data_IF_960201198322
#
_entry.id   IF_960201198322
#
_cell.length_a   1.000
_cell.length_b   1.000
_cell.length_c   1.000
_cell.angle_alpha   90.00
_cell.angle_beta   90.00
_cell.angle_gamma   90.00
#
_symmetry.space_group_name_H-M   'P 1'
#
loop_
_entity.id
_entity.type
_entity.pdbx_description
1 polymer ?
#
# COMPACT_ATOMS: atom_id res chain seq x y z
N UNK A 1 -11.93 -33.06 -51.33
CA UNK A 1 -11.26 -34.77 -51.32
C UNK A 1 -10.03 -34.49 -50.40
N UNK A 2 -10.93 -34.98 -49.59
CA UNK A 2 -11.41 -36.13 -49.15
C UNK A 2 -9.25 -37.33 -48.87
N UNK A 3 -9.17 -37.90 -47.64
CA UNK A 3 -8.28 -38.86 -47.43
C UNK A 3 -7.33 -38.77 -46.37
N UNK A 4 -6.41 -38.74 -45.60
CA UNK A 4 -6.51 -39.51 -44.37
C UNK A 4 -5.54 -40.00 -43.78
N UNK A 5 -5.28 -40.18 -42.58
CA UNK A 5 -4.33 -40.71 -41.71
C UNK A 5 -3.15 -42.04 -41.81
N UNK A 6 -2.08 -42.46 -41.46
CA UNK A 6 -2.25 -43.22 -40.16
C UNK A 6 -0.98 -42.66 -39.34
N UNK A 7 -1.42 -42.63 -37.54
CA UNK A 7 -0.40 -42.93 -36.97
C UNK A 7 -0.06 -44.01 -36.65
N UNK A 8 1.33 -43.99 -35.73
CA UNK A 8 2.08 -45.18 -35.87
C UNK A 8 2.29 -45.03 -33.86
N UNK A 9 1.79 -46.25 -33.37
CA UNK A 9 1.58 -46.31 -32.12
C UNK A 9 2.64 -47.10 -31.56
N UNK A 10 3.78 -46.88 -30.91
CA UNK A 10 4.84 -47.74 -30.16
C UNK A 10 5.36 -47.48 -29.33
N UNK A 11 5.19 -47.04 -27.71
CA UNK A 11 5.66 -46.70 -26.48
C UNK A 11 4.53 -46.73 -25.48
N UNK A 12 3.79 -47.85 -25.45
CA UNK A 12 3.06 -48.16 -24.12
C UNK A 12 2.96 -49.14 -23.43
N UNK A 13 4.35 -49.15 -22.58
CA UNK A 13 4.42 -50.50 -21.65
C UNK A 13 5.73 -50.43 -20.56
N UNK A 14 5.46 -49.46 -19.47
CA UNK A 14 5.88 -50.03 -18.32
C UNK A 14 5.19 -49.33 -17.05
N UNK A 15 4.95 -49.80 -16.41
CA UNK A 15 4.41 -49.71 -14.36
C UNK A 15 2.97 -49.19 -14.54
N UNK A 16 1.82 -50.25 -14.48
CA UNK A 16 1.13 -50.55 -13.85
C UNK A 16 0.61 -51.55 -13.20
N UNK A 17 1.58 -52.02 -12.06
CA UNK A 17 1.79 -53.39 -11.57
C UNK A 17 1.71 -52.69 -9.60
N UNK A 18 0.78 -52.09 -9.17
CA UNK A 18 0.87 -52.92 -7.73
C UNK A 18 -0.66 -51.87 -7.70
N UNK A 19 -1.27 -53.19 -7.77
CA UNK A 19 -3.09 -52.87 -6.96
C UNK A 19 -3.11 -54.44 -7.04
N UNK A 20 -4.26 -54.90 -5.70
CA UNK A 20 -4.36 -56.40 -6.09
C UNK A 20 -3.75 -57.60 -5.98
N UNK A 21 -2.86 -57.74 -4.90
CA UNK A 21 -3.43 -58.90 -4.15
C UNK A 21 -3.63 -59.13 -2.75
N UNK A 22 -4.99 -59.90 -2.36
CA UNK A 22 -5.65 -59.92 -1.38
C UNK A 22 -5.16 -60.99 -0.71
N UNK A 23 -5.69 -61.29 0.90
CA UNK A 23 -5.55 -62.41 2.16
C UNK A 23 -4.13 -62.99 2.42
N UNK A 24 -4.11 -62.62 3.73
CA UNK A 24 -5.16 -62.42 4.88
C UNK A 24 -3.62 -62.64 6.44
N UNK A 25 -4.23 -61.78 7.10
CA UNK A 25 -4.79 -62.41 8.65
C UNK A 25 -5.25 -61.20 9.51
N UNK A 26 -6.23 -61.56 10.37
CA UNK A 26 -6.37 -60.56 11.68
C UNK A 26 -7.36 -59.46 11.80
N UNK A 27 -8.38 -60.21 12.38
CA UNK A 27 -9.82 -59.50 12.58
C UNK A 27 -9.20 -58.45 13.79
N UNK A 28 -9.83 -57.10 14.22
CA UNK A 28 -10.00 -56.56 15.25
C UNK A 28 -10.95 -55.29 14.89
N UNK A 29 -12.54 -55.28 15.21
CA UNK A 29 -13.32 -54.75 14.71
C UNK A 29 -13.20 -52.87 15.39
N UNK A 30 -13.37 -51.69 14.50
CA UNK A 30 -13.25 -50.41 15.05
C UNK A 30 -14.13 -49.69 14.09
N UNK A 31 -15.18 -49.07 15.09
CA UNK A 31 -16.66 -48.45 14.45
C UNK A 31 -16.10 -47.56 13.62
N UNK A 32 -16.43 -47.21 12.19
CA UNK A 32 -16.53 -45.70 11.17
C UNK A 32 -17.69 -45.29 11.69
N UNK A 33 -17.17 -44.06 12.76
CA UNK A 33 -17.82 -43.01 12.23
C UNK A 33 -17.78 -42.38 11.01
N UNK A 34 -19.03 -42.54 10.71
CA UNK A 34 -19.26 -41.63 9.10
C UNK A 34 -19.12 -40.11 9.84
N UNK A 35 -17.97 -39.37 9.04
CA UNK A 35 -18.03 -37.60 9.30
C UNK A 35 -17.88 -37.75 8.23
N UNK A 36 -19.30 -36.94 7.67
CA UNK A 36 -19.59 -36.64 6.54
C UNK A 36 -18.25 -35.28 5.91
N UNK A 37 -17.84 -35.17 5.27
CA UNK A 37 -17.05 -34.27 4.55
C UNK A 37 -18.27 -32.73 4.69
N UNK A 38 -17.81 -31.89 5.91
CA UNK A 38 -18.33 -30.59 5.57
C UNK A 38 -17.31 -29.47 4.47
N UNK A 39 -17.85 -29.19 3.87
CA UNK A 39 -17.18 -28.57 2.83
C UNK A 39 -17.27 -27.04 3.61
N UNK A 40 -16.01 -26.69 3.84
CA UNK A 40 -15.57 -25.77 4.37
C UNK A 40 -14.90 -24.49 3.34
N UNK A 41 -16.59 -23.86 2.83
CA UNK A 41 -16.64 -23.18 1.96
C UNK A 41 -15.98 -22.15 2.57
N UNK A 42 -14.27 -21.64 2.18
CA UNK A 42 -14.38 -20.47 3.07
C UNK A 42 -14.79 -19.25 2.14
N UNK A 43 -15.14 -18.27 3.69
CA UNK A 43 -16.31 -17.07 2.86
C UNK A 43 -15.51 -16.46 1.65
N UNK A 44 -16.41 -16.13 0.95
CA UNK A 44 -15.88 -15.39 -0.53
C UNK A 44 -14.84 -14.20 -0.27
N UNK A 45 -13.59 -14.52 -1.29
CA UNK A 45 -12.98 -12.90 -0.75
C UNK A 45 -13.93 -11.72 -1.39
N UNK A 46 -13.02 -10.81 -0.50
CA UNK A 46 -14.29 -9.45 -0.92
C UNK A 46 -14.41 -9.51 -2.20
N UNK A 47 -12.97 -9.59 -2.95
CA UNK A 47 -12.98 -9.64 -4.63
C UNK A 47 -13.93 -10.18 -5.44
N UNK A 48 -14.33 -11.04 -4.64
CA UNK A 48 -15.70 -12.25 -5.31
C UNK A 48 -16.60 -12.06 -5.12
N UNK A 49 -17.01 -10.90 -4.34
CA UNK A 49 -18.25 -10.03 -4.34
C UNK A 49 -18.59 -9.42 -5.37
N UNK A 50 -19.09 -9.90 -6.57
CA UNK A 50 -19.92 -9.22 -7.39
C UNK A 50 -20.70 -8.10 -7.20
N UNK A 51 -20.42 -6.57 -6.83
CA UNK A 51 -21.24 -5.58 -6.69
C UNK A 51 -22.19 -5.38 -7.83
N UNK A 52 -23.20 -6.08 -7.28
CA UNK A 52 -24.41 -5.54 -8.56
C UNK A 52 -24.80 -4.06 -8.94
N UNK A 53 -24.48 -3.23 -9.80
CA UNK A 53 -24.88 -2.08 -9.97
C UNK A 53 -26.48 -1.48 -9.29
N UNK A 54 -26.82 -0.79 -8.67
CA UNK A 54 -28.67 -0.71 -8.18
C UNK A 54 -29.39 0.16 -9.57
N UNK A 55 -28.19 0.45 -11.18
CA UNK A 55 -29.04 0.09 -11.80
C UNK A 55 -28.11 -0.29 -13.22
N UNK A 56 -28.68 -1.13 -14.76
CA UNK A 56 -28.14 -1.69 -15.61
C UNK A 56 -27.38 -0.08 -16.04
N UNK A 57 -25.83 -0.22 -16.95
CA UNK A 57 -25.31 0.69 -17.58
C UNK A 57 -26.34 1.54 -18.08
N UNK A 58 -26.32 2.95 -18.41
CA UNK A 58 -26.66 3.37 -19.73
C UNK A 58 -26.14 3.06 -21.18
N UNK A 59 -27.04 2.65 -21.91
CA UNK A 59 -26.40 2.32 -23.16
C UNK A 59 -26.03 3.62 -23.90
N UNK A 60 -24.81 3.66 -24.45
CA UNK A 60 -23.68 4.78 -24.54
C UNK A 60 -24.76 5.02 -26.10
N UNK A 61 -24.90 6.53 -26.77
CA UNK A 61 -25.34 6.65 -27.76
C UNK A 61 -24.20 6.30 -28.59
N UNK A 62 -24.99 6.12 -30.26
CA UNK A 62 -24.44 5.93 -30.78
C UNK A 62 -23.30 6.76 -32.16
N UNK A 63 -24.31 8.05 -31.33
CA UNK A 63 -23.66 9.26 -32.19
C UNK A 63 -22.18 9.51 -30.97
N UNK A 64 -21.53 8.89 -29.82
CA UNK A 64 -21.05 9.25 -28.59
C UNK A 64 -21.03 10.46 -28.06
N UNK A 65 -22.39 11.26 -28.13
CA UNK A 65 -22.20 12.34 -27.24
C UNK A 65 -23.09 12.46 -25.81
N UNK A 66 -22.31 13.14 -24.84
CA UNK A 66 -22.36 12.62 -23.50
C UNK A 66 -22.75 14.38 -23.21
N UNK A 67 -23.51 14.75 -22.26
CA UNK A 67 -24.40 15.79 -21.19
C UNK A 67 -23.85 15.46 -19.94
N UNK A 68 -23.06 16.50 -19.55
CA UNK A 68 -22.32 17.05 -18.32
C UNK A 68 -23.28 17.74 -17.61
N UNK A 69 -24.21 17.73 -16.43
CA UNK A 69 -24.86 18.48 -15.90
C UNK A 69 -24.61 18.69 -14.31
N UNK A 70 -24.40 19.83 -14.07
CA UNK A 70 -24.41 20.34 -12.62
C UNK A 70 -25.67 20.61 -11.91
N UNK A 71 -26.19 19.91 -10.95
CA UNK A 71 -27.34 20.32 -10.35
C UNK A 71 -27.37 21.50 -9.78
N UNK A 72 -28.40 22.59 -9.95
CA UNK A 72 -28.28 23.58 -9.28
C UNK A 72 -28.84 23.29 -8.03
N UNK A 73 -28.87 23.91 -6.82
CA UNK A 73 -29.13 23.48 -5.49
C UNK A 73 -29.94 24.60 -5.10
N UNK A 74 -30.74 24.83 -4.32
CA UNK A 74 -31.28 25.19 -3.40
C UNK A 74 -30.40 26.32 -2.21
N UNK A 75 -31.05 27.35 -1.76
CA UNK A 75 -30.43 28.18 -0.68
C UNK A 75 -29.87 27.29 0.32
N UNK A 76 -29.25 26.92 1.09
CA UNK A 76 -28.16 25.85 2.02
C UNK A 76 -27.94 24.48 1.98
N UNK A 77 -28.43 24.27 0.25
CA UNK A 77 -27.65 23.01 -0.26
C UNK A 77 -26.43 23.48 -1.11
N UNK A 78 -26.22 22.20 -1.48
CA UNK A 78 -24.33 21.77 -2.38
C UNK A 78 -24.60 20.65 -3.55
N UNK A 79 -24.39 20.61 -4.58
CA UNK A 79 -23.81 19.33 -5.50
C UNK A 79 -23.08 19.06 -4.88
N UNK A 80 -22.50 17.39 -5.02
CA UNK A 80 -21.59 16.70 -4.59
C UNK A 80 -20.58 16.29 -5.72
N UNK A 81 -21.06 16.57 -6.96
CA UNK A 81 -20.43 16.06 -8.15
C UNK A 81 -21.32 16.10 -9.54
N UNK A 82 -21.23 16.10 -10.70
CA UNK A 82 -21.52 15.98 -11.75
C UNK A 82 -22.33 14.81 -12.00
N UNK A 83 -23.66 15.31 -13.18
CA UNK A 83 -24.51 13.70 -13.92
C UNK A 83 -24.23 14.06 -14.84
N UNK A 84 -24.23 12.79 -15.45
CA UNK A 84 -24.09 12.46 -17.21
C UNK A 84 -25.00 12.08 -17.67
N UNK A 85 -24.94 12.18 -18.95
CA UNK A 85 -26.73 11.98 -19.54
C UNK A 85 -25.84 11.68 -20.93
N UNK A 86 -26.98 10.77 -21.82
CA UNK A 86 -27.04 10.60 -23.67
C UNK A 86 -28.22 11.42 -23.96
N UNK A 87 -28.62 12.62 -23.50
CA UNK A 87 -29.48 13.58 -23.91
C UNK A 87 -29.45 14.44 -23.58
N UNK A 88 -29.99 15.96 -24.87
CA UNK A 88 -29.29 16.87 -24.39
C UNK A 88 -30.41 17.69 -23.33
N UNK A 89 -31.51 16.87 -23.35
CA UNK A 89 -32.80 16.60 -21.75
C UNK A 89 -32.03 16.50 -20.61
N UNK A 90 -32.45 17.55 -19.71
CA UNK A 90 -31.90 17.75 -18.52
C UNK A 90 -32.58 16.29 -17.56
N UNK A 91 -31.54 15.79 -16.35
CA UNK A 91 -32.27 14.67 -15.45
C UNK A 91 -33.26 15.02 -15.27
N UNK A 92 -33.66 14.03 -15.15
CA UNK A 92 -34.61 14.42 -13.60
C UNK A 92 -34.47 14.69 -12.44
N UNK A 93 -35.35 15.94 -11.56
CA UNK A 93 -34.92 16.06 -9.98
C UNK A 93 -34.82 14.46 -9.61
N UNK A 94 -36.24 13.70 -9.68
CA UNK A 94 -36.44 13.34 -8.70
C UNK A 94 -35.15 11.80 -8.88
N UNK A 95 -34.12 11.70 -9.49
CA UNK A 95 -33.16 10.66 -9.53
C UNK A 95 -31.88 11.53 -8.83
N UNK A 96 -32.03 13.04 -8.82
CA UNK A 96 -31.13 13.64 -8.06
C UNK A 96 -31.45 14.31 -6.77
N UNK A 97 -30.55 14.27 -5.97
CA UNK A 97 -30.52 15.15 -4.79
C UNK A 97 -29.27 15.95 -4.19
N UNK A 98 -29.36 17.27 -3.37
CA UNK A 98 -28.82 18.26 -3.36
C UNK A 98 -28.14 17.80 -1.72
N UNK A 99 -27.28 17.84 -0.87
CA UNK A 99 -26.98 17.65 0.06
C UNK A 99 -26.80 19.13 0.90
N UNK A 100 -27.70 19.18 2.44
CA UNK A 100 -27.57 20.39 2.88
C UNK A 100 -26.05 20.61 3.47
N UNK A 101 -25.73 21.72 2.80
CA UNK A 101 -24.28 22.60 3.51
C UNK A 101 -23.63 22.47 4.39
N UNK A 102 -24.19 22.34 5.64
CA UNK A 102 -23.85 21.63 7.15
C UNK A 102 -23.49 20.37 7.08
N UNK A 103 -24.16 19.98 6.06
CA UNK A 103 -23.48 18.26 6.22
C UNK A 103 -22.33 18.05 5.04
N UNK A 104 -21.25 19.37 4.66
CA UNK A 104 -20.52 19.14 3.64
C UNK A 104 -18.99 19.82 4.03
N UNK A 105 -17.83 19.45 2.89
CA UNK A 105 -16.79 19.80 3.47
C UNK A 105 -16.14 20.29 1.76
N UNK A 106 -15.34 20.74 1.86
CA UNK A 106 -14.49 21.31 1.12
C UNK A 106 -13.88 20.33 0.50
N UNK A 107 -14.30 20.35 -1.25
CA UNK A 107 -13.44 19.55 -2.09
C UNK A 107 -12.13 20.46 -2.77
N UNK A 108 -11.18 19.16 -3.50
CA UNK A 108 -10.45 19.49 -4.20
C UNK A 108 -10.31 18.38 -5.28
N UNK A 109 -9.51 19.09 -6.56
CA UNK A 109 -9.46 18.07 -7.63
C UNK A 109 -8.55 16.66 -7.38
N UNK A 110 -8.71 15.68 -7.27
CA UNK A 110 -7.87 14.52 -7.00
C UNK A 110 -7.17 14.28 -8.36
N UNK A 111 -8.07 13.03 -8.95
CA UNK A 111 -7.62 12.32 -10.29
C UNK A 111 -7.64 12.97 -11.50
N UNK A 112 -7.15 12.99 -12.49
CA UNK A 112 -7.56 13.45 -14.05
C UNK A 112 -7.91 12.54 -14.83
N UNK A 113 -9.43 12.36 -14.95
CA UNK A 113 -9.86 11.25 -15.64
C UNK A 113 -9.77 11.30 -16.84
N UNK A 114 -10.14 12.34 -17.44
CA UNK A 114 -9.93 12.63 -18.84
C UNK A 114 -10.34 14.32 -19.22
N UNK A 115 -9.65 14.57 -20.77
CA UNK A 115 -9.88 16.26 -21.39
C UNK A 115 -9.49 16.50 -22.30
N UNK A 116 -10.00 17.91 -23.31
CA UNK A 116 -9.34 18.16 -24.07
C UNK A 116 -9.47 19.89 -24.41
N UNK A 117 -8.47 20.73 -24.47
CA UNK A 117 -8.80 21.88 -24.54
C UNK A 117 -9.45 23.06 -24.51
N UNK A 118 -9.35 23.16 -23.10
CA UNK A 118 -9.60 23.90 -21.76
C UNK A 118 -10.25 23.24 -21.16
N UNK A 119 -11.08 21.95 -21.47
CA UNK A 119 -12.17 21.19 -20.57
C UNK A 119 -11.61 19.93 -20.00
N UNK A 120 -11.88 19.16 -18.38
CA UNK A 120 -10.97 18.66 -17.98
C UNK A 120 -11.94 17.62 -17.15
N UNK A 121 -12.13 16.97 -16.97
CA UNK A 121 -12.65 16.15 -15.92
C UNK A 121 -12.04 15.61 -14.58
N UNK A 122 -12.32 15.57 -13.05
CA UNK A 122 -11.58 15.18 -12.10
C UNK A 122 -12.24 14.07 -11.46
N UNK A 123 -11.73 13.01 -10.83
CA UNK A 123 -12.64 12.71 -9.38
C UNK A 123 -12.36 13.84 -8.35
N UNK A 124 -12.90 13.83 -7.47
CA UNK A 124 -12.60 15.14 -6.24
C UNK A 124 -12.70 14.35 -5.02
N UNK A 125 -12.19 14.80 -3.94
CA UNK A 125 -11.85 14.21 -2.75
C UNK A 125 -11.74 15.27 -1.53
N UNK A 126 -12.41 15.32 -0.32
CA UNK A 126 -12.17 16.03 0.98
C UNK A 126 -10.69 16.73 0.66
N UNK A 127 -10.40 17.87 1.18
CA UNK A 127 -9.45 19.01 1.67
C UNK A 127 -8.29 18.73 2.37
N UNK A 128 -9.62 18.05 3.77
CA UNK A 128 -8.99 18.10 5.01
C UNK A 128 -8.98 16.36 5.12
N UNK A 129 -7.88 15.64 5.15
CA UNK A 129 -7.61 14.57 4.96
C UNK A 129 -6.79 13.63 6.52
N UNK A 130 -6.88 14.38 7.80
CA UNK A 130 -6.62 13.87 9.01
C UNK A 130 -7.67 12.75 9.14
N UNK A 131 -6.75 11.37 9.81
CA UNK A 131 -7.42 10.51 10.85
C UNK A 131 -8.67 10.95 11.51
N UNK A 132 -8.66 11.76 11.98
CA UNK A 132 -9.90 12.71 12.87
C UNK A 132 -10.86 13.78 11.51
N UNK A 133 -10.19 13.38 10.49
CA UNK A 133 -11.36 14.45 9.26
C UNK A 133 -12.54 13.86 9.12
N UNK A 134 -13.78 14.96 8.47
CA UNK A 134 -15.06 14.12 8.64
C UNK A 134 -15.13 13.95 7.68
N UNK A 135 -14.70 15.09 6.78
CA UNK A 135 -14.94 14.58 4.69
C UNK A 135 -14.85 13.22 4.68
N UNK A 136 -16.01 12.61 3.65
CA UNK A 136 -16.31 11.44 2.83
C UNK A 136 -15.94 11.13 1.97
N UNK A 137 -14.68 10.44 1.05
CA UNK A 137 -14.71 10.05 -0.40
C UNK A 137 -15.47 9.47 -1.07
N UNK A 138 -16.17 10.45 -2.09
CA UNK A 138 -17.83 9.19 -2.68
C UNK A 138 -17.26 9.07 -3.91
N UNK A 139 -15.67 9.22 -4.47
CA UNK A 139 -16.01 8.67 -5.78
C UNK A 139 -16.90 9.70 -6.82
N UNK A 140 -17.15 10.76 -6.55
CA UNK A 140 -17.63 11.48 -8.04
C UNK A 140 -16.84 12.62 -8.28
N UNK A 141 -17.36 13.11 -9.39
CA UNK A 141 -15.92 14.01 -10.15
C UNK A 141 -17.06 15.13 -10.38
N UNK A 142 -16.09 16.20 -11.24
CA UNK A 142 -16.39 17.68 -11.73
C UNK A 142 -15.44 17.78 -12.77
N UNK A 143 -16.10 18.25 -13.98
CA UNK A 143 -16.03 18.93 -15.37
C UNK A 143 -16.04 20.26 -14.97
N UNK A 144 -14.58 20.56 -15.52
CA UNK A 144 -13.82 21.95 -15.89
C UNK A 144 -14.12 22.68 -17.14
N UNK A 145 -14.56 23.52 -16.88
CA UNK A 145 -14.30 24.95 -18.71
C UNK A 145 -13.31 25.78 -18.00
N UNK A 146 -12.49 26.42 -18.82
CA UNK A 146 -11.62 26.98 -18.71
C UNK A 146 -10.86 27.66 -17.43
N UNK A 147 -10.55 26.53 -16.57
CA UNK A 147 -9.61 26.24 -15.51
C UNK A 147 -10.49 26.96 -14.08
N UNK A 148 -12.18 26.69 -14.49
CA UNK A 148 -12.46 27.61 -13.08
C UNK A 148 -13.42 25.84 -12.63
N UNK A 149 -12.62 25.51 -11.61
CA UNK A 149 -13.32 24.73 -10.52
C UNK A 149 -14.99 24.96 -10.24
N UNK A 150 -16.42 23.89 -10.90
CA UNK A 150 -17.47 24.49 -10.48
C UNK A 150 -17.94 24.31 -8.54
N UNK A 151 -18.76 25.32 -8.46
CA UNK A 151 -19.79 25.14 -6.79
C UNK A 151 -20.15 23.58 -6.39
N UNK A 152 -19.11 22.55 -6.17
CA UNK A 152 -19.05 21.51 -5.61
C UNK A 152 -18.86 21.40 -3.80
N UNK A 153 -19.19 20.11 -3.31
CA UNK A 153 -18.45 19.62 -1.82
C UNK A 153 -18.55 18.73 -1.58
N UNK A 154 -17.81 18.13 -0.87
CA UNK A 154 -17.68 16.45 -0.67
C UNK A 154 -18.27 16.66 0.71
N UNK A 155 -19.38 14.98 0.70
CA UNK A 155 -20.06 14.85 1.85
C UNK A 155 -19.00 14.96 3.07
N UNK A 156 -19.39 15.36 4.30
CA UNK A 156 -19.09 15.19 5.36
C UNK A 156 -20.09 14.03 6.31
N UNK A 157 -19.02 13.62 7.34
CA UNK A 157 -20.06 12.38 8.66
C UNK A 157 -20.61 13.50 9.56
N UNK A 158 -21.64 13.19 9.88
CA UNK A 158 -22.23 14.14 11.37
C UNK A 158 -21.80 13.85 12.42
N UNK A 159 -21.13 12.72 12.72
CA UNK A 159 -20.48 12.26 13.76
C UNK A 159 -19.54 11.44 13.53
N UNK A 160 -18.03 11.71 14.03
CA UNK A 160 -17.09 10.48 14.11
C UNK A 160 -16.97 9.62 14.69
N UNK A 161 -17.29 8.26 14.11
CA UNK A 161 -17.28 7.39 14.08
C UNK A 161 -16.56 5.69 13.44
N UNK A 162 -16.06 5.12 14.36
CA UNK A 162 -15.24 4.23 13.57
C UNK A 162 -15.65 2.96 13.59
N UNK A 163 -17.28 2.86 13.44
CA UNK A 163 -18.27 1.67 13.43
C UNK A 163 -17.74 1.00 12.25
N UNK A 164 -17.49 1.49 11.25
CA UNK A 164 -17.65 1.18 9.52
C UNK A 164 -15.81 0.61 9.92
N UNK A 165 -14.73 0.91 10.30
CA UNK A 165 -13.65 0.18 10.48
C UNK A 165 -13.68 -1.24 10.95
N UNK A 166 -12.90 -1.67 9.89
CA UNK A 166 -12.04 -3.16 10.11
C UNK A 166 -12.57 -3.60 11.59
N UNK A 167 -12.69 -4.72 12.58
CA UNK A 167 -12.76 -5.04 13.74
C UNK A 167 -11.17 -5.98 13.25
N UNK A 168 -10.66 -6.38 14.26
CA UNK A 168 -8.98 -7.33 14.30
C UNK A 168 -9.41 -8.90 13.87
N UNK A 169 -10.51 -9.14 14.28
CA UNK A 169 -10.81 -10.50 13.77
C UNK A 169 -10.98 -9.99 11.79
N UNK A 170 -11.81 -9.38 11.36
CA UNK A 170 -11.93 -8.55 9.47
C UNK A 170 -10.30 -7.94 9.50
N UNK A 171 -9.49 -7.11 10.33
CA UNK A 171 -8.40 -7.17 9.58
C UNK A 171 -6.91 -8.00 9.02
N UNK A 172 -7.09 -8.87 9.62
CA UNK A 172 -6.37 -10.71 9.54
C UNK A 172 -6.79 -10.78 8.19
N UNK A 173 -7.87 -11.39 7.40
CA UNK A 173 -8.58 -11.47 6.30
C UNK A 173 -7.76 -10.53 5.21
N UNK A 174 -7.99 -9.17 5.61
CA UNK A 174 -7.68 -8.19 4.59
C UNK A 174 -5.77 -7.96 4.54
N UNK A 175 -5.16 -8.29 5.46
CA UNK A 175 -3.64 -8.17 5.46
C UNK A 175 -3.54 -9.29 4.71
N UNK A 176 -4.12 -10.63 4.71
CA UNK A 176 -4.13 -11.78 4.16
C UNK A 176 -4.10 -12.14 2.44
N UNK A 177 -5.34 -11.21 2.47
CA UNK A 177 -5.45 -10.97 0.97
C UNK A 177 -4.41 -9.75 0.11
N UNK A 178 -4.45 -8.85 0.68
CA UNK A 178 -4.01 -7.70 0.03
C UNK A 178 -1.85 -7.51 0.42
N UNK A 179 -2.04 -7.66 1.18
CA UNK A 179 -0.07 -7.86 1.32
C UNK A 179 0.76 -8.13 0.60
N UNK A 180 1.52 -7.43 0.23
CA UNK A 180 2.51 -7.15 -1.08
C UNK A 180 3.48 -8.21 -0.92
N UNK A 181 3.98 -8.58 -1.94
CA UNK A 181 5.17 -9.49 -1.79
C UNK A 181 6.76 -8.40 -2.43
N UNK A 182 7.23 -7.83 -1.69
CA UNK A 182 8.63 -6.97 -1.86
C UNK A 182 9.47 -7.40 -2.61
N UNK A 183 9.66 -7.55 -3.52
CA UNK A 183 11.12 -8.09 -4.08
C UNK A 183 12.17 -7.07 -4.17
N UNK A 184 13.53 -7.83 -3.69
CA UNK A 184 14.61 -7.36 -3.68
C UNK A 184 15.91 -7.46 -5.08
N UNK A 185 16.31 -5.93 -4.54
CA UNK A 185 17.60 -6.45 -6.05
C UNK A 185 18.78 -7.47 -5.30
N UNK A 186 19.23 -8.44 -6.73
CA UNK A 186 19.97 -9.25 -6.41
C UNK A 186 21.23 -9.73 -5.39
N UNK A 187 21.58 -7.98 -5.75
CA UNK A 187 22.69 -7.50 -5.16
C UNK A 187 22.17 -6.74 -3.97
N UNK A 188 21.07 -6.80 -3.30
CA UNK A 188 20.32 -6.01 -2.24
C UNK A 188 21.60 -6.73 -0.94
N UNK A 189 22.20 -6.17 -0.41
CA UNK A 189 22.75 -6.24 0.93
C UNK A 189 22.38 -5.72 2.44
N UNK A 190 21.76 -4.65 2.28
CA UNK A 190 20.86 -4.49 3.33
C UNK A 190 19.51 -4.77 3.23
N UNK A 191 19.07 -5.91 3.98
CA UNK A 191 17.90 -6.43 4.17
C UNK A 191 17.14 -5.88 5.38
N UNK A 192 15.96 -6.02 5.12
CA UNK A 192 15.18 -5.34 6.28
C UNK A 192 14.89 -6.04 7.32
N UNK A 193 15.02 -5.88 9.28
CA UNK A 193 15.35 -6.76 10.53
C UNK A 193 14.22 -6.03 11.17
N UNK A 194 14.52 -6.43 12.49
CA UNK A 194 13.13 -5.70 13.57
C UNK A 194 13.87 -4.65 14.41
N UNK A 195 13.43 -3.70 14.62
CA UNK A 195 14.18 -2.88 15.20
C UNK A 195 15.16 -3.45 16.86
N UNK A 196 14.27 -4.32 17.42
CA UNK A 196 15.30 -4.94 18.45
C UNK A 196 16.23 -5.45 18.04
N UNK A 197 16.45 -6.09 16.30
CA UNK A 197 17.74 -6.48 15.77
C UNK A 197 18.81 -5.70 16.39
N UNK A 198 18.23 -4.45 15.45
CA UNK A 198 19.19 -3.43 15.47
C UNK A 198 19.86 -3.02 16.69
N UNK A 199 19.14 -2.86 17.77
CA UNK A 199 19.58 -2.81 19.43
C UNK A 199 20.34 -3.77 20.22
N UNK A 200 20.31 -4.93 19.64
CA UNK A 200 20.62 -6.46 20.31
C UNK A 200 22.06 -6.20 18.95
N UNK A 201 22.12 -6.09 18.14
CA UNK A 201 23.49 -6.05 17.04
C UNK A 201 24.34 -4.60 17.29
N UNK A 202 24.64 -4.54 18.38
CA UNK A 202 25.45 -3.19 18.62
C UNK A 202 24.78 -1.96 18.26
N UNK A 203 23.67 -1.48 18.16
CA UNK A 203 23.07 -0.44 17.96
C UNK A 203 23.33 0.67 19.31
N UNK A 204 23.91 1.52 18.94
CA UNK A 204 24.16 2.92 19.86
C UNK A 204 22.68 4.19 19.66
N UNK A 205 22.65 4.55 20.49
CA UNK A 205 21.88 6.29 20.93
C UNK A 205 23.78 7.24 21.37
N UNK A 206 23.69 8.19 20.24
CA UNK A 206 24.45 9.03 20.05
C UNK A 206 23.77 10.40 20.76
N UNK A 207 24.39 11.19 21.01
CA UNK A 207 23.83 12.60 21.37
C UNK A 207 24.95 13.55 21.12
N UNK A 208 24.35 14.49 20.29
CA UNK A 208 24.93 15.94 19.99
C UNK A 208 25.75 16.40 21.46
N UNK A 209 27.15 17.05 21.05
CA UNK A 209 28.00 17.74 21.83
C UNK A 209 28.38 16.39 23.22
N UNK A 210 27.90 14.76 22.56
CA UNK A 210 28.39 13.46 23.78
C UNK A 210 28.91 12.69 22.90
N UNK A 211 28.93 13.05 21.40
CA UNK A 211 29.37 12.05 21.04
C UNK A 211 30.71 10.93 21.03
N UNK A 212 31.33 11.25 21.83
CA UNK A 212 32.31 10.32 21.92
C UNK A 212 31.81 9.14 23.21
N UNK A 213 30.59 9.74 23.97
CA UNK A 213 30.19 8.80 24.76
C UNK A 213 28.91 8.22 24.33
N UNK A 214 28.30 7.66 23.17
CA UNK A 214 27.47 7.08 22.92
C UNK A 214 27.02 6.16 23.60
N UNK A 215 25.39 5.54 23.91
CA UNK A 215 24.62 4.87 25.04
C UNK A 215 24.33 3.43 24.15
N UNK A 216 24.41 2.45 24.61
CA UNK A 216 23.94 0.86 24.33
C UNK A 216 22.48 1.35 24.54
N UNK A 217 21.60 0.69 23.34
CA UNK A 217 20.56 1.29 23.84
C UNK A 217 19.88 -0.32 24.07
N UNK A 218 18.81 -0.46 24.93
CA UNK A 218 18.44 -1.21 26.04
C UNK A 218 17.39 -1.95 24.52
N UNK A 219 17.20 -3.35 25.09
CA UNK A 219 16.40 -4.25 23.81
C UNK A 219 15.14 -3.40 23.92
N UNK A 220 14.36 -3.14 24.98
CA UNK A 220 12.77 -2.65 24.71
C UNK A 220 12.98 -1.09 24.35
N UNK A 221 14.51 -0.42 23.83
CA UNK A 221 14.19 0.88 23.59
C UNK A 221 13.75 1.68 24.56
N UNK A 222 13.75 1.56 25.94
CA UNK A 222 12.96 2.35 27.10
C UNK A 222 14.23 3.41 26.91
N UNK A 223 15.60 3.37 26.59
CA UNK A 223 16.56 4.68 27.38
C UNK A 223 16.58 5.60 26.02
N UNK A 224 15.29 5.21 24.63
CA UNK A 224 15.47 6.08 23.54
C UNK A 224 14.86 7.27 24.09
N UNK A 225 15.01 8.70 23.10
CA UNK A 225 13.69 10.02 23.82
C UNK A 225 12.76 9.60 23.52
N UNK A 226 12.02 9.79 24.02
CA UNK A 226 10.48 10.05 24.31
C UNK A 226 10.06 11.49 24.09
N UNK A 227 8.86 11.42 22.50
CA UNK A 227 7.95 12.45 22.85
C UNK A 227 9.50 13.87 22.46
N UNK A 228 8.45 15.42 21.91
CA UNK A 228 9.49 16.18 21.43
C UNK A 228 9.14 16.07 19.79
N UNK A 229 10.17 17.35 19.30
CA UNK A 229 10.57 17.23 17.60
C UNK A 229 11.78 16.99 17.58
N UNK A 230 12.26 16.61 16.62
CA UNK A 230 13.47 16.61 15.72
C UNK A 230 14.04 17.82 15.94
N UNK A 231 15.00 17.87 17.05
CA UNK A 231 16.03 18.66 17.36
C UNK A 231 17.71 18.66 17.17
N UNK A 232 17.34 17.72 16.19
CA UNK A 232 18.78 17.11 16.09
C UNK A 232 19.66 16.74 16.96
N UNK A 233 19.70 16.31 18.06
CA UNK A 233 19.94 16.04 19.49
C UNK A 233 20.43 14.50 19.72
N UNK A 234 19.58 13.34 19.03
CA UNK A 234 20.04 12.57 19.15
C UNK A 234 20.32 11.79 17.80
N UNK A 235 20.61 10.64 17.66
CA UNK A 235 20.73 9.86 15.89
C UNK A 235 21.03 8.61 16.45
N UNK A 236 20.71 7.14 15.74
CA UNK A 236 21.29 5.91 16.00
C UNK A 236 22.36 5.65 14.94
N UNK A 237 23.26 5.08 15.85
CA UNK A 237 24.39 4.34 14.56
C UNK A 237 25.39 3.44 15.39
N UNK A 238 25.89 2.55 14.58
CA UNK A 238 26.83 1.38 15.42
C UNK A 238 28.25 1.92 15.31
N UNK A 239 29.14 1.31 15.70
CA UNK A 239 30.50 1.40 16.04
C UNK A 239 31.37 1.08 14.56
N UNK A 240 32.16 2.44 13.80
CA UNK A 240 32.62 2.41 13.22
C UNK A 240 33.40 1.15 12.78
N UNK A 241 34.19 0.20 13.28
CA UNK A 241 34.66 -0.67 13.77
C UNK A 241 33.77 -2.51 13.61
N UNK A 242 32.33 -2.21 13.58
CA UNK A 242 31.00 -2.78 13.79
C UNK A 242 30.70 -3.94 12.54
N UNK A 243 31.04 -4.82 13.10
CA UNK A 243 30.47 -6.17 12.01
C UNK A 243 29.18 -6.07 11.95
N UNK A 244 28.15 -5.43 12.34
CA UNK A 244 26.15 -5.49 12.36
C UNK A 244 26.35 -5.54 10.83
N UNK A 245 27.09 -4.85 9.98
CA UNK A 245 26.05 -4.90 8.57
C UNK A 245 26.63 -6.37 7.76
N UNK A 246 27.62 -6.67 7.89
CA UNK A 246 27.92 -7.96 8.21
C UNK A 246 27.41 -9.54 8.14
N UNK A 247 26.99 -9.16 9.57
CA UNK A 247 26.03 -9.54 10.30
C UNK A 247 24.33 -10.06 9.75
N UNK A 248 23.51 -8.62 8.95
CA UNK A 248 22.91 -8.54 8.48
C UNK A 248 22.62 -9.26 6.96
N UNK A 249 23.74 -9.18 6.40
CA UNK A 249 24.03 -9.61 4.93
C UNK A 249 23.64 -11.41 5.23
N UNK A 250 24.46 -11.68 6.11
CA UNK A 250 24.47 -13.64 6.60
C UNK A 250 23.08 -13.87 7.45
N UNK A 251 21.98 -12.82 7.59
CA UNK A 251 20.90 -13.35 8.16
C UNK A 251 20.17 -14.07 7.61
N UNK A 252 19.14 -15.02 8.37
CA UNK A 252 17.73 -15.76 7.98
C UNK A 252 16.62 -14.55 7.45
N UNK A 253 16.75 -14.24 6.17
CA UNK A 253 16.08 -13.43 5.75
C UNK A 253 14.19 -13.70 6.12
N UNK A 254 14.05 -15.13 6.10
CA UNK A 254 13.04 -15.62 6.56
C UNK A 254 12.24 -15.04 8.52
N UNK A 255 13.13 -14.84 8.64
CA UNK A 255 13.32 -13.82 10.41
C UNK A 255 12.56 -12.58 10.24
N UNK A 256 12.22 -11.81 8.97
CA UNK A 256 12.32 -10.56 8.70
C UNK A 256 10.73 -10.23 9.41
N UNK A 257 10.48 -9.43 9.47
CA UNK A 257 9.00 -8.32 10.26
C UNK A 257 8.69 -7.56 10.37
N UNK A 258 7.40 -7.19 9.19
CA UNK A 258 6.89 -5.75 9.74
C UNK A 258 5.90 -5.79 10.18
N UNK A 259 5.52 -3.70 10.18
CA UNK A 259 4.88 -3.32 11.64
C UNK A 259 3.55 -3.19 10.90
N UNK A 260 2.46 -3.09 11.36
CA UNK A 260 1.20 -3.14 10.85
C UNK A 260 0.63 -1.98 11.55
N UNK A 261 0.15 -0.72 11.09
CA UNK A 261 -0.51 0.39 11.68
C UNK A 261 -1.67 0.81 10.91
N UNK A 262 -2.78 0.67 11.49
CA UNK A 262 -4.35 0.73 11.02
C UNK A 262 -4.76 2.25 11.40
N UNK A 263 -5.02 2.75 10.40
CA UNK A 263 -5.70 4.27 10.50
C UNK A 263 -6.74 4.66 10.20
N UNK A 264 -8.13 5.05 10.14
CA UNK A 264 -9.42 5.55 9.41
C UNK A 264 -8.93 6.67 8.54
N UNK A 265 -9.92 6.63 8.06
CA UNK A 265 -9.35 7.45 6.45
C UNK A 265 -10.67 8.15 5.95
N UNK A 266 -10.80 9.45 5.48
CA UNK A 266 -12.30 9.88 4.79
C UNK A 266 -13.29 9.76 5.60
N UNK A 267 -13.32 10.26 6.89
CA UNK A 267 -14.64 10.30 7.93
C UNK A 267 -14.94 8.78 8.21
N UNK A 268 -13.45 7.82 8.59
CA UNK A 268 -13.80 6.32 8.61
C UNK A 268 -14.47 5.65 7.20
N UNK A 269 -14.66 6.11 6.68
CA UNK A 269 -15.61 4.95 5.32
C UNK A 269 -14.18 4.22 4.69
N UNK A 270 -12.84 4.58 5.05
CA UNK A 270 -11.61 3.80 4.56
C UNK A 270 -11.00 3.88 5.18
N UNK A 271 -9.86 2.46 5.62
CA UNK A 271 -9.14 2.29 6.55
C UNK A 271 -7.89 2.20 5.53
N UNK A 272 -7.22 3.24 5.90
CA UNK A 272 -5.29 2.56 5.68
C UNK A 272 -4.33 1.89 6.39
N UNK A 273 -4.32 0.78 5.91
CA UNK A 273 -3.49 -0.33 6.69
C UNK A 273 -1.86 0.09 6.23
N UNK A 274 -1.33 0.51 6.74
CA UNK A 274 0.17 1.35 6.79
C UNK A 274 1.20 0.43 6.96
N UNK A 275 2.06 -0.47 5.85
CA UNK A 275 2.95 -1.58 6.36
C UNK A 275 4.10 -1.33 6.85
N UNK A 276 4.67 -1.20 7.51
CA UNK A 276 6.37 -0.44 7.84
C UNK A 276 7.32 -1.48 7.81
N UNK A 277 8.17 -1.47 7.05
CA UNK A 277 10.13 -1.78 6.62
C UNK A 277 10.82 -1.35 7.51
N UNK A 278 11.57 -1.96 8.61
CA UNK A 278 12.83 -1.11 9.11
C UNK A 278 13.94 -1.80 8.52
N UNK A 279 14.98 -1.28 8.05
CA UNK A 279 15.90 -1.74 7.38
C UNK A 279 17.30 -0.94 8.33
N UNK A 280 17.83 -1.68 9.32
CA UNK A 280 18.72 -1.15 9.93
C UNK A 280 20.38 -0.02 9.32
N UNK A 281 20.34 -0.90 8.05
CA UNK A 281 21.24 0.48 7.23
C UNK A 281 20.73 0.44 5.68
N UNK A 282 20.97 1.57 5.67
CA UNK A 282 20.90 1.84 3.82
C UNK A 282 22.22 2.50 3.22
N UNK A 283 22.37 1.44 2.02
CA UNK A 283 23.42 1.68 1.69
C UNK A 283 24.17 2.61 0.43
N UNK A 284 24.77 3.01 -0.34
CA UNK A 284 25.45 3.95 -0.57
C UNK A 284 24.42 4.18 -2.10
N UNK A 285 24.04 5.22 -2.63
CA UNK A 285 23.32 5.46 -4.10
C UNK A 285 24.32 5.75 -4.77
N UNK A 286 23.78 5.26 -6.07
CA UNK A 286 24.91 4.98 -7.71
C UNK A 286 24.29 5.88 -8.02
N UNK A 287 24.77 7.04 -8.86
CA UNK A 287 24.65 7.64 -9.92
C UNK A 287 24.30 7.33 -10.85
N UNK A 288 23.35 7.15 -11.60
CA UNK A 288 23.74 6.78 -13.03
C UNK A 288 24.35 8.19 -13.96
N UNK A 289 25.23 7.66 -15.21
CA UNK A 289 25.19 8.91 -16.27
C UNK A 289 25.06 7.89 -17.68
N UNK A 290 23.80 8.18 -18.05
CA UNK A 290 23.27 7.15 -19.32
C UNK A 290 23.57 5.87 -19.32
N UNK A 291 24.83 5.73 -19.68
CA UNK A 291 25.97 4.73 -20.43
C UNK A 291 26.72 3.85 -19.38
N UNK A 292 26.92 4.51 -18.23
CA UNK A 292 27.79 4.34 -17.11
C UNK A 292 27.52 4.66 -15.63
N UNK A 293 28.02 4.11 -14.63
CA UNK A 293 27.68 4.62 -13.12
C UNK A 293 28.51 4.35 -12.77
N UNK A 294 28.24 5.53 -11.76
CA UNK A 294 29.75 6.23 -10.52
C UNK A 294 28.94 5.41 -9.26
N UNK A 295 29.18 4.66 -8.68
CA UNK A 295 29.29 4.36 -7.44
C UNK A 295 29.84 5.02 -6.53
N UNK A 296 29.36 5.82 -5.54
CA UNK A 296 30.03 6.50 -4.23
C UNK A 296 29.82 5.52 -3.11
N UNK A 297 31.40 6.25 -2.55
CA UNK A 297 31.16 4.71 -1.08
C UNK A 297 30.31 5.41 0.19
N UNK A 298 30.46 6.42 0.16
CA UNK A 298 29.35 7.32 1.69
C UNK A 298 28.05 7.97 1.12
N UNK A 299 27.79 8.08 -0.46
CA UNK A 299 26.81 9.54 -0.44
C UNK A 299 25.51 8.39 -0.50
N UNK A 300 24.53 9.11 0.74
CA UNK A 300 23.09 8.54 0.70
C UNK A 300 22.92 7.44 2.12
N UNK A 301 24.10 6.80 2.29
CA UNK A 301 24.33 5.45 3.76
C UNK A 301 23.91 6.70 4.49
N UNK A 302 22.79 5.32 5.76
CA UNK A 302 22.54 6.03 6.70
C UNK A 302 22.40 4.85 7.57
N UNK A 303 21.97 5.03 8.85
CA UNK A 303 21.82 4.03 9.72
C UNK A 303 20.06 4.64 10.01
N UNK A 304 19.19 2.87 10.40
CA UNK A 304 17.90 2.88 10.37
C UNK A 304 17.31 3.34 9.61
N UNK A 305 17.03 3.13 8.73
CA UNK A 305 15.78 3.30 7.38
C UNK A 305 14.60 3.13 7.61
N UNK A 306 13.66 3.90 7.23
CA UNK A 306 11.90 3.00 7.20
C UNK A 306 11.18 3.49 6.25
N UNK A 307 10.46 2.30 5.63
CA UNK A 307 10.27 2.40 4.36
C UNK A 307 8.37 1.77 4.34
N UNK A 308 7.60 2.01 3.88
CA UNK A 308 6.25 1.80 3.95
C UNK A 308 5.53 1.98 2.67
N UNK A 309 4.44 0.64 2.56
CA UNK A 309 3.44 0.96 1.77
C UNK A 309 2.04 1.11 2.82
N UNK A 310 1.31 1.80 1.89
CA UNK A 310 -0.12 2.10 2.96
C UNK A 310 -1.13 1.17 1.81
N UNK A 311 -1.97 0.83 1.92
CA UNK A 311 -3.33 0.31 1.46
C UNK A 311 -4.34 0.60 1.81
N UNK A 312 -5.09 1.15 0.84
CA UNK A 312 -6.31 1.92 1.32
C UNK A 312 -7.50 0.65 1.02
N UNK A 313 -8.01 0.42 2.12
CA UNK A 313 -9.10 -0.50 2.13
C UNK A 313 -10.67 0.02 1.96
N UNK A 314 -11.80 0.26 1.12
CA UNK A 314 -13.31 0.27 1.54
C UNK A 314 -13.70 -0.41 2.87
N UNK A 315 -14.24 0.40 3.76
CA UNK A 315 -14.67 -0.03 5.18
C UNK A 315 -16.10 -1.04 4.54
N UNK A 316 -17.29 -0.72 3.76
CA UNK A 316 -18.46 -0.89 3.11
C UNK A 316 -18.34 -2.39 2.73
N UNK A 317 -17.05 -2.48 1.51
CA UNK A 317 -17.05 -3.76 0.98
C UNK A 317 -15.91 -4.85 1.18
N UNK A 318 -14.93 -4.39 2.11
CA UNK A 318 -13.55 -4.84 2.15
C UNK A 318 -12.50 -4.93 0.63
N UNK A 319 -12.99 -3.74 -0.19
CA UNK A 319 -11.98 -3.95 -1.49
C UNK A 319 -10.88 -2.98 -1.28
N UNK A 320 -9.65 -3.00 -2.10
CA UNK A 320 -8.84 -2.52 -2.10
C UNK A 320 -8.60 -1.07 -2.86
N UNK A 321 -8.88 -0.28 -2.92
CA UNK A 321 -9.11 1.21 -3.82
C UNK A 321 -7.33 1.06 -4.25
N UNK A 322 -6.81 1.64 -3.48
CA UNK A 322 -5.50 2.38 -3.59
C UNK A 322 -4.44 1.61 -2.83
N UNK A 323 -3.31 1.73 -3.46
CA UNK A 323 -1.72 1.95 -2.22
C UNK A 323 -0.64 2.59 -2.82
N UNK A 324 -0.61 3.21 -1.61
CA UNK A 324 0.73 4.44 -1.80
C UNK A 324 2.03 2.73 -1.16
N UNK A 325 2.50 3.28 -2.86
CA UNK A 325 4.57 3.25 -3.11
C UNK A 325 5.25 4.24 -2.06
N UNK A 326 6.45 4.10 -1.25
CA UNK A 326 6.84 5.46 -0.55
C UNK A 326 7.94 5.57 -1.55
N UNK A 327 8.39 6.32 -1.87
CA UNK A 327 9.27 6.35 -2.58
C UNK A 327 10.49 7.97 -1.94
N UNK A 328 11.49 7.40 -1.10
CA UNK A 328 12.19 8.34 -0.37
C UNK A 328 11.83 9.13 0.63
N UNK A 329 11.49 10.33 0.24
CA UNK A 329 10.73 11.18 0.77
C UNK A 329 9.18 11.50 0.48
N UNK A 330 8.90 10.79 -0.18
CA UNK A 330 7.06 10.96 -1.20
C UNK A 330 7.26 9.66 -1.20
N UNK A 331 5.73 9.93 -2.22
CA UNK A 331 5.21 8.32 -3.28
C UNK A 331 4.44 8.79 -3.93
N UNK A 332 3.91 7.45 -4.10
CA UNK A 332 2.74 7.99 -5.30
C UNK A 332 1.28 7.21 -4.77
N UNK A 333 0.25 7.14 -4.98
CA UNK A 333 -0.74 6.56 -4.88
C UNK A 333 -1.36 5.81 -6.33
N UNK A 334 -1.37 4.32 -6.26
CA UNK A 334 -1.66 3.60 -7.46
C UNK A 334 -2.80 3.11 -7.50
N UNK A 335 -3.77 3.11 -8.60
CA UNK A 335 -4.57 2.00 -8.58
C UNK A 335 -4.67 0.89 -7.99
N UNK A 336 -5.62 0.39 -7.35
CA UNK A 336 -5.43 -1.31 -7.07
C UNK A 336 -5.47 -2.27 -8.45
N UNK A 337 -6.01 -1.36 -9.34
CA UNK A 337 -5.90 -2.46 -10.28
C UNK A 337 -4.75 -2.03 -11.47
N UNK A 338 -4.10 -0.97 -10.82
CA UNK A 338 -2.69 -0.96 -11.91
C UNK A 338 -1.53 -1.94 -11.44
N UNK A 339 -1.34 -2.38 -10.34
CA UNK A 339 -0.59 -3.14 -9.57
C UNK A 339 0.16 -4.34 -10.23
N UNK A 340 0.53 -4.79 -11.01
CA UNK A 340 1.27 -6.21 -11.14
C UNK A 340 0.43 -7.04 -10.06
N UNK A 341 0.27 -8.28 -10.28
CA UNK A 341 0.27 -9.48 -10.04
C UNK A 341 1.36 -10.24 -9.92
N UNK A 342 1.85 -10.94 -8.88
CA UNK A 342 2.10 -12.21 -9.03
C UNK A 342 1.99 -13.22 -8.09
N UNK A 343 1.88 -14.28 -9.15
CA UNK A 343 0.99 -15.28 -8.78
C UNK A 343 -0.14 -15.24 -8.15
N UNK A 344 -0.77 -14.65 -6.70
CA UNK A 344 -1.98 -14.50 -6.30
C UNK A 344 -1.88 -12.91 -5.83
N UNK A 345 -0.87 -12.74 -5.29
CA UNK A 345 -0.06 -11.38 -4.56
C UNK A 345 0.11 -10.02 -5.34
N UNK A 346 0.29 -9.26 -4.76
CA UNK A 346 0.85 -7.99 -5.35
C UNK A 346 2.21 -7.21 -5.30
N UNK A 347 2.60 -7.28 -6.41
CA UNK A 347 4.26 -6.62 -6.16
C UNK A 347 4.53 -5.27 -6.00
N UNK A 348 5.53 -4.98 -5.03
CA UNK A 348 6.45 -3.74 -4.87
C UNK A 348 7.97 -3.88 -5.32
N UNK A 349 8.31 -3.34 -5.91
CA UNK A 349 10.38 -3.55 -5.97
C UNK A 349 11.33 -2.28 -5.38
N UNK A 350 12.33 -2.88 -5.16
CA UNK A 350 13.23 -2.17 -4.70
C UNK A 350 13.22 -1.52 -3.08
N UNK A 351 14.18 -0.93 -2.49
CA UNK A 351 14.55 -0.05 -1.02
C UNK A 351 13.12 0.59 -0.83
N UNK A 352 13.29 1.46 -2.01
CA UNK A 352 12.18 2.47 -2.21
C UNK A 352 11.25 1.91 -3.39
N UNK A 353 9.81 1.63 -3.16
CA UNK A 353 8.63 0.70 -3.54
C UNK A 353 8.39 1.30 -4.98
N UNK A 354 8.61 0.63 -5.98
CA UNK A 354 7.90 0.81 -6.94
C UNK A 354 6.75 -0.05 -8.18
N UNK A 355 5.92 0.13 -8.81
CA UNK A 355 4.58 -0.82 -8.98
C UNK A 355 5.36 -1.51 -10.08
N UNK A 356 6.50 -1.15 -10.55
CA UNK A 356 6.88 -2.49 -11.80
C UNK A 356 8.57 -1.97 -11.47
N UNK A 357 9.18 -3.33 -12.40
CA UNK A 357 10.59 -3.64 -12.16
C UNK A 357 11.44 -2.93 -13.36
N UNK A 358 12.83 -2.32 -13.32
CA UNK A 358 13.32 -1.80 -14.10
C UNK A 358 14.38 -0.75 -13.10
N UNK A 359 14.87 0.02 -13.99
CA UNK A 359 15.88 1.33 -14.03
C UNK A 359 14.41 2.46 -13.47
N UNK A 360 14.69 3.24 -12.17
CA UNK A 360 13.98 4.18 -12.03
C UNK A 360 14.81 5.27 -11.73
N UNK A 361 15.11 6.13 -12.50
CA UNK A 361 16.47 7.85 -12.24
C UNK A 361 15.66 8.17 -11.75
N UNK A 362 16.06 9.18 -10.83
CA UNK A 362 16.19 10.19 -9.74
C UNK A 362 16.59 11.36 -9.97
N UNK A 363 16.48 12.04 -11.96
CA UNK A 363 16.90 13.12 -12.24
C UNK A 363 16.51 13.34 -13.28
N UNK A 364 17.46 13.85 -14.12
CA UNK A 364 16.83 14.21 -15.78
C UNK A 364 17.85 13.88 -16.91
N UNK A 365 17.62 13.78 -17.94
CA UNK A 365 18.55 13.16 -19.04
C UNK A 365 19.19 12.37 -18.95
N UNK A 366 18.56 11.03 -18.04
CA UNK A 366 19.14 10.03 -18.20
C UNK A 366 20.44 10.26 -16.88
N UNK A 367 20.96 11.07 -16.33
CA UNK A 367 21.96 11.43 -15.38
C UNK A 367 20.64 11.35 -13.91
N UNK A 368 20.73 10.62 -12.68
CA UNK A 368 20.55 10.56 -12.15
C UNK A 368 20.88 9.83 -10.74
N UNK A 369 20.29 9.25 -9.33
CA UNK A 369 20.38 8.46 -8.76
C UNK A 369 19.59 7.19 -9.29
N UNK A 370 20.33 6.53 -9.35
CA UNK A 370 19.26 4.78 -9.70
C UNK A 370 18.93 4.25 -8.75
N UNK A 371 17.91 3.67 -9.04
CA UNK A 371 16.89 2.81 -8.05
C UNK A 371 16.27 1.66 -9.02
N UNK A 372 17.48 1.46 -9.22
CA UNK A 372 17.36 -0.76 -9.82
C UNK A 372 16.55 -1.13 -9.27
N UNK A 373 15.90 -1.95 -9.98
CA UNK A 373 14.53 -2.71 -9.67
C UNK A 373 14.50 -4.11 -10.50
N UNK A 374 15.09 -4.94 -9.72
CA UNK A 374 15.36 -6.41 -10.54
C UNK A 374 13.94 -7.45 -9.66
N UNK A 375 13.36 -8.10 -11.50
CA UNK A 375 12.77 -9.34 -10.25
C UNK A 375 13.91 -10.48 -9.53
N UNK A 376 13.77 -10.11 -8.61
CA UNK A 376 14.78 -11.56 -7.95
C UNK A 376 14.13 -12.24 -6.84
N UNK A 377 14.77 -13.75 -6.78
CA UNK A 377 13.94 -14.90 -6.13
C UNK A 377 14.05 -14.41 -4.56
N UNK A 378 14.66 -13.11 -4.16
CA UNK A 378 14.57 -12.61 -2.75
C UNK A 378 13.43 -11.58 -2.88
N UNK A 379 12.58 -12.17 -1.94
CA UNK A 379 11.07 -11.06 -2.03
C UNK A 379 11.03 -11.70 -0.06
N UNK A 380 10.44 -10.40 0.42
CA UNK A 380 9.66 -10.39 1.63
C UNK A 380 8.07 -10.59 1.49
N UNK A 381 6.83 -11.27 2.25
CA UNK A 381 5.89 -11.90 2.14
C UNK A 381 5.46 -10.81 3.34
N UNK A 382 4.61 -9.29 2.95
CA UNK A 382 4.44 -8.63 4.54
C UNK A 382 3.18 -9.29 4.88
N UNK A 383 2.67 -10.22 4.23
CA UNK A 383 1.56 -10.79 5.66
C UNK A 383 1.65 -11.79 6.27
N UNK A 384 2.97 -12.39 6.33
CA UNK A 384 3.17 -13.98 6.99
C UNK A 384 3.95 -13.40 8.22
N UNK A 385 4.70 -12.48 8.24
CA UNK A 385 4.85 -12.39 9.86
C UNK A 385 5.18 -10.68 9.98
N UNK A 386 4.13 -10.54 10.63
CA UNK A 386 3.85 -8.98 11.16
C UNK A 386 3.25 -8.78 12.92
N UNK A 387 3.81 -7.45 13.05
CA UNK A 387 3.51 -6.96 14.30
C UNK A 387 2.37 -5.89 13.97
N UNK A 388 0.98 -6.15 14.39
CA UNK A 388 0.14 -4.89 14.71
C UNK A 388 0.50 -4.27 15.98
N UNK A 389 0.65 -2.88 15.65
CA UNK A 389 0.68 -1.75 16.63
C UNK A 389 -0.45 -1.07 16.34
N UNK A 390 -1.20 -0.49 17.62
CA UNK A 390 -2.29 0.41 17.89
C UNK A 390 -1.51 1.82 17.40
N UNK A 391 -2.10 2.43 16.87
CA UNK A 391 -2.16 4.21 16.96
C UNK A 391 -1.48 4.66 18.15
N UNK A 392 -2.01 4.30 19.14
CA UNK A 392 -1.27 4.92 20.56
C UNK A 392 0.23 4.65 20.74
N UNK A 393 0.78 2.97 19.98
CA UNK A 393 2.24 2.86 20.28
C UNK A 393 2.83 3.49 18.99
N UNK A 394 2.46 3.88 18.20
CA UNK A 394 2.67 5.21 17.12
C UNK A 394 3.21 6.81 18.00
N UNK A 395 2.50 7.39 18.63
CA UNK A 395 2.46 8.51 19.54
C UNK A 395 3.66 8.06 20.32
N UNK A 396 3.92 7.11 20.57
CA UNK A 396 5.56 6.61 21.32
C UNK A 396 6.46 6.56 20.40
N UNK A 397 6.29 6.30 19.58
CA UNK A 397 7.71 6.24 18.59
C UNK A 397 7.67 8.03 18.54
N UNK A 398 8.96 8.10 18.33
CA UNK A 398 9.15 10.15 18.05
C UNK A 398 8.10 10.55 16.82
N UNK A 399 7.65 11.65 17.82
CA UNK A 399 5.82 12.26 16.86
C UNK A 399 7.09 12.83 15.72
N UNK A 400 7.08 12.97 14.66
CA UNK A 400 7.21 14.13 13.45
C UNK A 400 8.58 14.33 13.52
N UNK A 401 9.21 13.99 12.99
CA UNK A 401 10.44 14.22 12.01
C UNK A 401 10.08 15.25 10.76
N UNK A 402 10.26 16.55 10.79
CA UNK A 402 9.79 17.71 9.67
C UNK A 402 10.70 18.42 9.60
N UNK A 403 10.96 18.95 8.31
CA UNK A 403 11.90 19.90 7.85
C UNK A 403 13.38 19.81 7.37
N UNK A 404 13.69 20.05 6.24
CA UNK A 404 14.71 19.96 5.74
C UNK A 404 16.26 20.28 6.38
N UNK A 405 16.93 19.98 6.69
CA UNK A 405 18.15 20.19 5.20
C UNK A 405 19.26 18.73 5.56
N UNK A 406 19.65 17.87 4.95
CA UNK A 406 20.90 17.17 5.35
C UNK A 406 20.89 15.66 5.16
N UNK A 407 22.11 15.28 4.83
CA UNK A 407 22.04 13.29 5.15
C UNK A 407 22.12 12.69 6.42
N UNK A 408 20.77 12.87 6.69
CA UNK A 408 20.44 12.20 8.01
C UNK A 408 19.19 11.23 7.96
N UNK A 409 19.58 10.27 9.35
CA UNK A 409 18.93 8.98 9.06
C UNK A 409 17.39 9.20 9.54
N UNK A 410 16.26 8.27 9.22
CA UNK A 410 14.94 8.27 9.72
C UNK A 410 14.04 9.25 8.01
N UNK A 411 13.91 8.11 7.29
CA UNK A 411 13.02 9.45 6.00
C UNK A 411 11.86 9.89 6.35
N UNK A 412 11.55 11.24 6.57
CA UNK A 412 10.22 11.68 6.95
C UNK A 412 9.30 11.39 6.65
N UNK A 413 8.16 10.64 7.02
CA UNK A 413 6.99 10.48 6.61
C UNK A 413 6.42 12.03 7.12
N UNK A 414 5.22 12.73 6.28
CA UNK A 414 4.80 14.02 6.56
C UNK A 414 3.88 14.33 7.00
N UNK A 415 2.65 12.83 7.28
CA UNK A 415 1.79 12.61 8.12
C UNK A 415 1.58 11.15 9.05
N UNK A 416 2.02 11.13 9.94
CA UNK A 416 1.32 9.98 10.42
C UNK A 416 -0.08 9.69 10.86
N UNK A 417 -0.95 10.76 10.81
CA UNK A 417 -2.06 11.25 11.26
C UNK A 417 -2.95 11.75 10.05
N UNK A 418 -2.55 11.50 9.02
CA UNK A 418 -2.96 12.24 7.58
C UNK A 418 -2.78 11.50 6.60
N UNK A 419 -3.37 11.68 5.37
CA UNK A 419 -3.13 11.15 4.06
C UNK A 419 -1.98 11.01 3.92
N UNK A 420 -1.48 10.18 2.55
CA UNK A 420 0.37 10.35 1.89
C UNK A 420 -0.02 11.47 1.12
N UNK A 421 1.16 11.35 0.81
CA UNK A 421 1.20 12.97 0.03
C UNK A 421 2.24 12.81 -1.05
#
# INVERSE_FOLDING_TARGET
MALLFPMNLAKFASFLITLFVILVVGDCICIICRISPCPKTNPPLPIETVFQLPSSLPVWPSDGIGFIWLPKCPDGYKALGHVVTNSTQKPSPDKIRCVKAELTEQCEHYKWIWGAKGFNVYTTRPSNRGTQAMGVHLGSFVAQVGGIMSDIACLKNSKFDLFAMPTLDQLKPLIDAYALWVYFHPDEKYRPATVEWFFENEGLLYKKGDEANPVTILPDGSNLPQGGSDDNAYWLDVPPDSDARDKLEREDFAKAKVYVHVKPMFGATFTDIVIWMYYPFNGPATIKFRIFNIKFDHLGEHTGDWEHVTLRVNNFNGELQSIYLFEHRGGKWVDATDIEFQDHNKAAHGHAFYSKPGLVLDGSDGIGLGNDCEKADLYLDTGFFYTLLSAEVFYKLPIKILEEEGPTSIKTKSSWCGDEI
#
